data_IF_247382922511
#
_entry.id   IF_247382922511
#
_cell.length_a   1.000
_cell.length_b   1.000
_cell.length_c   1.000
_cell.angle_alpha   90.00
_cell.angle_beta   90.00
_cell.angle_gamma   90.00
#
_symmetry.space_group_name_H-M   'P 1'
#
loop_
_entity.id
_entity.type
_entity.pdbx_description
1 polymer ?
#
# COMPACT_ATOMS: atom_id res chain seq x y z
N UNK A 1 3.03 -0.47 -0.27
CA UNK A 1 1.87 -0.45 0.44
C UNK A 1 2.21 -0.70 2.00
N UNK A 2 1.84 0.75 2.71
CA UNK A 2 1.98 0.71 3.97
C UNK A 2 0.73 0.62 4.79
N UNK A 3 0.69 -0.68 5.70
CA UNK A 3 -0.56 -0.51 6.70
C UNK A 3 -0.57 -0.15 8.12
N UNK A 4 -1.10 0.68 8.90
CA UNK A 4 -0.65 1.18 10.02
C UNK A 4 -1.24 -0.11 10.97
N UNK A 5 -2.66 -0.56 11.05
CA UNK A 5 -3.23 -1.71 11.62
C UNK A 5 -2.77 -3.02 11.42
N UNK A 6 -2.19 -3.73 11.76
CA UNK A 6 -1.87 -5.01 11.93
C UNK A 6 -3.28 -6.07 11.62
N UNK A 7 -4.68 -5.61 12.06
CA UNK A 7 -5.34 -6.04 11.87
C UNK A 7 -5.86 -5.92 10.17
N UNK A 8 -5.70 -4.98 9.75
CA UNK A 8 -5.52 -4.89 7.86
C UNK A 8 -4.65 -5.02 6.97
N UNK A 9 -3.52 -5.83 7.59
CA UNK A 9 -2.28 -6.19 7.22
C UNK A 9 -2.54 -7.39 6.05
N UNK A 10 -3.65 -8.76 6.22
CA UNK A 10 -3.81 -9.64 5.22
C UNK A 10 -5.37 -9.24 4.19
N UNK A 11 -5.93 -7.89 4.46
CA UNK A 11 -6.83 -7.55 3.37
C UNK A 11 -6.10 -6.97 2.67
N UNK A 12 -5.11 -6.04 3.22
CA UNK A 12 -4.30 -5.39 2.14
C UNK A 12 -3.56 -6.35 1.06
N UNK A 13 -2.93 -7.31 1.66
CA UNK A 13 -1.56 -8.24 1.03
C UNK A 13 -2.57 -9.21 -0.04
N UNK A 14 -3.79 -9.17 0.42
CA UNK A 14 -4.64 -10.19 -0.48
C UNK A 14 -4.89 -9.32 -1.68
N UNK A 15 -5.73 -8.01 -1.74
CA UNK A 15 -5.87 -7.16 -2.64
C UNK A 15 -4.05 -6.75 -3.16
N UNK A 16 -3.29 -6.40 -2.99
CA UNK A 16 -1.74 -5.86 -3.26
C UNK A 16 -1.38 -7.22 -3.47
N UNK A 17 -1.32 -8.54 -3.60
CA UNK A 17 -1.19 -9.76 -4.35
C UNK A 17 -1.59 -9.37 -6.06
N UNK A 18 -2.59 -9.54 -6.17
CA UNK A 18 -3.22 -9.26 -7.47
C UNK A 18 -2.44 -8.23 -8.22
N UNK A 19 -1.53 -7.42 -7.69
CA UNK A 19 -0.90 -6.74 -8.61
C UNK A 19 0.74 -6.64 -8.24
N UNK A 20 0.97 -7.55 -7.68
CA UNK A 20 2.31 -7.55 -7.20
C UNK A 20 2.86 -7.19 -6.63
N UNK A 21 2.29 -6.11 -5.40
CA UNK A 21 2.59 -5.13 -4.71
C UNK A 21 2.87 -5.50 -3.31
N UNK A 22 4.04 -5.21 -3.20
CA UNK A 22 4.44 -6.02 -1.95
C UNK A 22 4.21 -4.70 -0.35
N UNK A 23 3.59 -5.39 0.74
CA UNK A 23 3.05 -4.50 1.84
C UNK A 23 3.41 -4.42 2.79
N UNK A 24 3.82 -3.69 3.39
CA UNK A 24 4.55 -3.42 4.71
C UNK A 24 3.89 -3.04 5.85
N UNK A 25 4.15 -3.63 7.05
CA UNK A 25 3.30 -3.18 7.94
C UNK A 25 3.91 -2.17 9.31
N UNK A 26 3.22 -1.25 9.65
CA UNK A 26 3.38 0.19 9.93
C UNK A 26 3.99 0.22 11.23
N UNK A 27 3.58 -0.26 11.86
CA UNK A 27 4.00 -0.85 13.52
C UNK A 27 6.06 -0.36 13.40
N UNK A 28 6.27 0.76 13.57
CA UNK A 28 7.87 0.97 13.53
C UNK A 28 7.96 1.89 11.95
N UNK A 29 6.76 2.32 11.02
CA UNK A 29 7.33 3.43 10.13
C UNK A 29 8.14 4.36 10.10
N UNK A 30 8.82 4.49 11.62
CA UNK A 30 9.95 5.34 12.19
C UNK A 30 11.44 3.69 11.61
N UNK A 31 11.23 2.93 11.87
CA UNK A 31 12.21 2.27 12.05
C UNK A 31 12.60 2.10 10.20
N UNK A 32 14.18 2.39 10.36
CA UNK A 32 15.26 1.93 9.56
C UNK A 32 15.22 1.03 8.30
N UNK A 33 14.95 0.05 8.83
CA UNK A 33 14.89 -1.00 8.60
C UNK A 33 13.71 -1.52 7.15
N UNK A 34 12.40 -1.35 7.51
CA UNK A 34 11.58 -1.78 6.42
C UNK A 34 11.79 -0.08 4.63
N UNK A 35 12.31 0.94 5.63
CA UNK A 35 12.51 1.78 4.35
C UNK A 35 13.44 1.15 3.48
N UNK A 36 14.64 0.91 4.50
CA UNK A 36 15.76 0.32 3.38
C UNK A 36 15.33 -0.60 2.31
N UNK A 37 14.73 -1.68 3.33
CA UNK A 37 14.01 -2.58 2.09
C UNK A 37 12.88 -2.05 0.54
N UNK A 38 12.31 -1.25 1.20
CA UNK A 38 11.70 -0.08 0.01
C UNK A 38 12.58 0.42 -0.88
N UNK A 39 13.25 0.95 0.04
CA UNK A 39 14.36 1.70 -1.20
C UNK A 39 15.49 0.70 -2.38
N UNK A 40 15.74 -0.54 -1.36
CA UNK A 40 16.09 -1.51 -1.71
C UNK A 40 15.59 -2.21 -3.25
N UNK A 41 14.07 -2.48 -3.32
CA UNK A 41 13.10 -2.59 -4.09
C UNK A 41 12.92 -1.68 -5.11
N UNK A 42 12.93 -0.22 -4.78
CA UNK A 42 12.81 0.73 -5.77
C UNK A 42 14.08 0.88 -6.76
N UNK A 43 15.46 0.60 -6.25
CA UNK A 43 16.62 0.89 -6.39
C UNK A 43 16.81 -0.29 -8.15
N UNK A 44 16.27 -1.38 -7.31
CA UNK A 44 16.95 -2.81 -8.40
C UNK A 44 15.23 -2.76 -9.29
N UNK A 45 14.45 -1.77 -8.98
CA UNK A 45 12.67 -1.76 -10.32
C UNK A 45 13.72 -0.78 -11.43
N UNK A 46 14.88 -0.13 -11.35
CA UNK A 46 15.11 0.94 -12.16
C UNK A 46 13.95 1.92 -13.10
N UNK A 47 13.01 2.01 -12.11
CA UNK A 47 11.86 2.90 -12.01
C UNK A 47 12.18 4.42 -11.28
N UNK A 48 11.71 5.10 -12.01
CA UNK A 48 11.94 6.70 -11.64
C UNK A 48 11.08 7.36 -10.68
N UNK A 49 9.92 6.46 -10.49
CA UNK A 49 9.00 6.79 -9.22
C UNK A 49 8.69 5.57 -8.40
N UNK A 50 8.63 6.18 -7.03
CA UNK A 50 8.09 5.22 -6.06
C UNK A 50 6.92 6.01 -5.32
N UNK A 51 6.20 5.06 -5.40
CA UNK A 51 4.77 5.54 -5.10
C UNK A 51 4.14 4.98 -3.85
N UNK A 52 4.12 5.69 -2.69
CA UNK A 52 3.41 5.09 -1.49
C UNK A 52 2.42 4.85 -1.37
N UNK A 53 1.25 3.72 -1.10
CA UNK A 53 0.37 3.64 -0.51
C UNK A 53 -0.06 3.73 0.72
N UNK A 54 -0.66 4.80 1.48
CA UNK A 54 -0.84 4.52 3.27
C UNK A 54 -2.65 4.03 2.94
N UNK A 55 -2.67 3.01 4.15
CA UNK A 55 -3.91 2.75 5.05
C UNK A 55 -3.79 3.00 6.50
N UNK A 56 -4.00 4.42 6.96
CA UNK A 56 -3.91 5.07 8.21
C UNK A 56 -4.74 5.15 9.10
N UNK A 57 -4.90 5.70 10.12
CA UNK A 57 -6.41 6.09 10.75
C UNK A 57 -6.10 7.53 10.75
N UNK A 58 -7.68 8.15 11.04
CA UNK A 58 -7.28 9.38 10.70
C UNK A 58 -7.67 9.69 12.28
N UNK A 59 -6.58 10.36 12.41
CA UNK A 59 -6.49 10.78 13.84
C UNK A 59 -5.05 11.57 13.57
N UNK A 60 -4.21 12.41 14.80
CA UNK A 60 -3.42 13.71 14.36
C UNK A 60 -1.87 12.96 14.19
N UNK A 61 -2.07 11.66 14.16
CA UNK A 61 -0.70 10.72 14.05
C UNK A 61 -0.86 9.99 12.25
N UNK A 62 -1.88 9.41 12.71
CA UNK A 62 -2.21 8.75 10.94
C UNK A 62 -2.10 10.04 9.86
N UNK A 63 -2.55 11.12 10.45
CA UNK A 63 -2.34 12.18 9.01
C UNK A 63 -1.22 12.68 8.88
N UNK A 64 0.06 12.54 9.64
CA UNK A 64 1.16 12.82 9.41
C UNK A 64 1.99 11.24 9.43
N UNK A 65 1.70 10.29 9.23
CA UNK A 65 2.77 9.11 8.73
C UNK A 65 3.20 9.13 7.41
N UNK A 66 1.89 9.98 6.37
CA UNK A 66 2.78 9.56 5.16
C UNK A 66 3.45 10.56 4.69
N UNK A 67 3.44 11.71 5.29
CA UNK A 67 4.46 13.04 5.12
C UNK A 67 5.90 12.97 5.75
N UNK A 68 5.57 12.48 7.22
CA UNK A 68 6.87 12.00 7.85
C UNK A 68 7.99 10.81 7.24
N UNK A 69 7.30 9.60 6.82
CA UNK A 69 7.46 8.34 6.09
C UNK A 69 8.68 9.06 4.72
N UNK A 70 7.80 9.51 3.89
CA UNK A 70 8.06 10.63 2.56
C UNK A 70 9.68 11.33 3.31
N UNK A 71 9.66 12.10 4.20
CA UNK A 71 11.11 12.97 4.81
C UNK A 71 11.92 11.89 4.80
N UNK A 72 11.91 11.01 5.60
CA UNK A 72 12.61 10.06 5.92
C UNK A 72 13.09 9.03 4.86
N UNK A 73 12.69 8.68 4.01
CA UNK A 73 12.92 8.23 2.69
C UNK A 73 13.90 9.03 1.55
N UNK A 74 13.64 10.35 1.73
CA UNK A 74 14.40 11.45 1.30
C UNK A 74 15.74 12.00 1.93
N UNK A 75 15.55 11.59 3.03
CA UNK A 75 16.62 11.96 4.31
C UNK A 75 17.70 10.94 4.32
N UNK A 76 17.11 9.52 4.20
CA UNK A 76 17.85 8.57 4.57
C UNK A 76 18.42 7.92 2.92
N UNK A 77 17.51 8.37 2.15
CA UNK A 77 18.19 7.91 0.90
C UNK A 77 18.55 8.24 -0.12
N UNK A 78 18.54 9.56 -0.28
CA UNK A 78 18.79 10.81 -1.42
C UNK A 78 17.50 10.70 -2.43
N UNK A 79 16.52 10.12 -1.95
CA UNK A 79 15.79 10.31 -3.01
C UNK A 79 15.11 11.62 -3.71
N UNK A 80 15.17 11.83 -4.80
CA UNK A 80 14.82 13.50 -5.13
C UNK A 80 13.13 13.69 -4.84
N UNK A 81 12.52 14.39 -3.78
CA UNK A 81 11.27 14.78 -3.94
C UNK A 81 10.19 14.48 -5.04
N UNK A 82 10.07 14.69 -6.29
CA UNK A 82 10.07 14.43 -7.32
C UNK A 82 9.86 12.99 -7.60
N UNK A 83 10.65 12.47 -7.30
CA UNK A 83 10.33 11.05 -7.58
C UNK A 83 9.63 10.09 -6.68
N UNK A 84 8.96 10.36 -5.61
CA UNK A 84 8.19 9.92 -4.57
C UNK A 84 7.03 10.48 -4.45
N UNK A 85 6.03 9.96 -4.22
CA UNK A 85 4.35 10.15 -4.43
C UNK A 85 4.25 9.53 -3.47
N UNK A 86 3.50 10.09 -2.43
CA UNK A 86 2.20 9.58 -1.61
C UNK A 86 1.07 9.97 -1.23
N UNK A 87 0.22 8.58 -1.43
CA UNK A 87 -0.86 8.64 -1.60
C UNK A 87 -2.13 8.10 -0.41
N UNK A 88 -2.31 8.48 0.06
CA UNK A 88 -3.65 7.64 1.47
C UNK A 88 -4.51 7.23 1.04
N UNK A 89 -4.80 5.76 0.90
CA UNK A 89 -5.99 4.90 0.36
C UNK A 89 -7.43 5.38 1.04
N UNK A 90 -6.89 4.75 2.68
CA UNK A 90 -7.73 5.18 3.67
C UNK A 90 -6.92 5.35 5.14
N UNK A 91 -7.21 6.16 6.01
CA UNK A 91 -8.58 7.14 6.17
C UNK A 91 -8.66 8.23 5.94
N UNK A 92 -9.27 8.06 4.82
CA UNK A 92 -9.01 10.16 4.40
C UNK A 92 -10.53 10.71 5.37
N UNK A 93 -10.57 12.26 5.82
CA UNK A 93 -11.17 12.81 5.79
C UNK A 93 -12.78 12.84 5.17
N UNK A 94 -12.50 12.78 3.81
CA UNK A 94 -13.70 12.32 2.97
C UNK A 94 -14.36 11.42 3.16
N UNK A 95 -14.05 10.17 3.29
CA UNK A 95 -14.00 8.68 3.55
C UNK A 95 -14.83 9.12 4.87
N UNK A 96 -14.57 8.97 5.94
CA UNK A 96 -14.81 9.51 7.13
C UNK A 96 -16.66 10.30 7.18
N UNK A 97 -16.46 11.26 6.61
CA UNK A 97 -17.64 12.17 6.22
C UNK A 97 -18.63 11.37 5.77
N UNK A 98 -18.22 11.00 4.54
CA UNK A 98 -18.85 10.05 3.58
C UNK A 98 -19.88 8.85 4.37
N UNK A 99 -18.68 8.18 4.73
CA UNK A 99 -19.20 6.87 4.95
C UNK A 99 -20.05 6.94 6.50
N UNK A 100 -20.37 8.43 6.90
CA UNK A 100 -20.67 8.03 8.39
C UNK A 100 -19.96 7.62 9.65
N UNK A 101 -18.82 7.49 9.45
CA UNK A 101 -18.00 5.90 10.23
C UNK A 101 -17.96 6.60 11.76
N UNK A 102 -18.48 5.94 12.63
CA UNK A 102 -18.38 6.06 14.17
C UNK A 102 -17.68 6.84 14.51
N UNK A 103 -17.12 7.95 15.28
CA UNK A 103 -15.95 8.02 15.71
C UNK A 103 -16.08 7.87 17.51
N UNK A 104 -15.81 7.07 17.75
CA UNK A 104 -15.28 6.43 19.32
C UNK A 104 -14.46 7.44 19.91
N UNK A 105 -13.83 7.68 19.27
CA UNK A 105 -12.19 8.40 20.12
C UNK A 105 -12.39 10.16 19.93
N UNK A 106 -12.09 10.55 20.96
CA UNK A 106 -11.19 11.97 21.09
C UNK A 106 -9.43 11.58 20.79
N UNK A 107 -9.42 12.59 19.30
CA UNK A 107 -8.20 12.77 19.32
C UNK A 107 -7.23 12.92 20.50
N UNK A 108 -6.23 12.51 20.45
CA UNK A 108 -4.83 12.33 21.33
C UNK A 108 -4.42 14.25 21.84
N UNK A 109 -5.03 14.48 22.62
CA UNK A 109 -4.38 16.00 23.10
C UNK A 109 -2.83 15.83 23.14
N UNK A 110 -2.10 14.72 23.65
CA UNK A 110 -0.82 14.81 23.94
C UNK A 110 -0.09 14.04 22.44
N UNK A 111 -0.74 14.37 21.53
CA UNK A 111 0.08 14.14 20.39
C UNK A 111 0.93 15.69 19.91
N UNK A 112 1.96 15.54 19.11
CA UNK A 112 2.78 16.90 18.98
C UNK A 112 1.47 17.46 18.00
N UNK A 113 1.29 16.19 17.03
CA UNK A 113 0.35 16.83 15.89
C UNK A 113 -1.30 17.18 16.07
N UNK A 114 -1.39 17.24 17.22
CA UNK A 114 -3.00 17.09 17.67
C UNK A 114 -3.42 18.51 17.31
N UNK A 115 -2.63 20.19 17.47
CA UNK A 115 -2.98 21.12 17.54
C UNK A 115 -3.44 21.35 15.49
N UNK A 116 -2.33 20.52 14.64
CA UNK A 116 -2.53 20.89 13.52
C UNK A 116 -3.89 19.81 13.29
N UNK A 117 -4.33 18.84 13.43
CA UNK A 117 -5.40 18.05 13.13
C UNK A 117 -6.66 18.67 13.81
N UNK A 118 -6.80 19.18 14.64
CA UNK A 118 -7.89 19.97 15.72
C UNK A 118 -8.11 21.03 14.35
N UNK A 119 -7.35 21.75 14.15
CA UNK A 119 -7.61 23.45 12.94
C UNK A 119 -8.20 22.72 11.53
N UNK A 120 -8.19 21.65 11.30
CA UNK A 120 -8.46 20.77 10.06
C UNK A 120 -9.23 20.50 10.02
N UNK A 121 -9.39 19.51 10.93
CA UNK A 121 -10.64 18.04 11.17
C UNK A 121 -11.34 18.46 12.36
N UNK A 122 -11.16 19.16 13.12
CA UNK A 122 -12.28 18.72 14.74
C UNK A 122 -11.25 18.07 15.70
N UNK A 123 -11.75 17.61 16.62
CA UNK A 123 -11.12 16.52 18.06
C UNK A 123 -11.26 15.78 17.50
N UNK A 124 -12.23 15.02 16.99
CA UNK A 124 -13.01 13.35 16.45
C UNK A 124 -11.66 12.64 15.74
N UNK A 125 -11.28 11.64 16.63
CA UNK A 125 -10.08 10.65 15.71
C UNK A 125 -11.12 9.27 14.89
N UNK A 126 -10.78 8.72 14.47
CA UNK A 126 -11.17 7.35 13.56
C UNK A 126 -10.65 6.45 13.51
N UNK A 127 -10.55 5.50 14.01
CA UNK A 127 -9.95 4.19 13.44
C UNK A 127 -10.02 3.60 12.14
N UNK A 128 -8.89 3.11 11.20
CA UNK A 128 -9.05 2.15 10.13
C UNK A 128 -9.75 1.01 10.29
N UNK A 129 -9.81 0.74 11.47
CA UNK A 129 -11.23 -0.35 11.69
C UNK A 129 -12.52 -0.39 11.99
N UNK A 130 -12.74 1.33 12.21
CA UNK A 130 -14.17 1.63 11.95
C UNK A 130 -14.50 1.02 10.57
N UNK A 131 -13.74 1.43 9.14
CA UNK A 131 -14.13 1.12 7.63
C UNK A 131 -14.58 -0.37 7.96
N UNK A 132 -15.94 -0.37 6.59
CA UNK A 132 -15.97 -2.01 6.46
C UNK A 132 -15.05 -2.19 5.42
N UNK A 133 -14.63 -3.80 5.75
CA UNK A 133 -13.43 -4.36 4.86
C UNK A 133 -13.64 -4.51 3.36
N UNK A 134 -15.16 -4.67 2.78
CA UNK A 134 -15.46 -3.95 1.11
C UNK A 134 -15.27 -2.56 0.75
N UNK A 135 -15.65 -1.89 1.47
CA UNK A 135 -15.21 -0.22 1.33
C UNK A 135 -13.91 0.17 1.14
N UNK A 136 -12.73 -0.81 2.56
CA UNK A 136 -11.45 -0.58 2.71
C UNK A 136 -11.09 -1.50 1.12
N UNK A 137 -11.36 -2.24 1.00
CA UNK A 137 -10.53 -2.90 -0.25
C UNK A 137 -11.03 -2.30 -1.48
N UNK A 138 -12.53 -1.71 -2.18
CA UNK A 138 -12.81 -1.26 -2.89
C UNK A 138 -11.88 0.22 -3.08
N UNK A 139 -11.41 0.90 -1.76
CA UNK A 139 -10.17 2.51 -1.88
C UNK A 139 -9.64 1.78 -1.98
N UNK A 140 -8.65 0.82 -1.61
CA UNK A 140 -7.44 0.42 -1.72
C UNK A 140 -7.20 -0.05 -3.45
N UNK A 141 -7.91 -0.91 -3.77
CA UNK A 141 -8.08 -1.01 -5.16
C UNK A 141 -8.09 0.09 -6.35
N UNK A 142 -8.93 0.98 -6.19
CA UNK A 142 -9.32 2.15 -6.67
C UNK A 142 -8.09 3.16 -6.69
N UNK A 143 -7.35 3.12 -5.40
CA UNK A 143 -5.89 3.68 -5.47
C UNK A 143 -4.91 3.37 -6.36
N UNK A 144 -4.75 1.99 -6.19
CA UNK A 144 -3.77 1.34 -6.90
C UNK A 144 -3.91 1.65 -8.02
N UNK A 145 -5.40 1.51 -8.90
CA UNK A 145 -5.31 1.55 -10.41
C UNK A 145 -5.33 2.89 -10.69
N UNK A 146 -5.36 4.30 -9.52
CA UNK A 146 -5.40 5.34 -10.10
C UNK A 146 -3.61 5.95 -10.96
N UNK A 147 -2.77 4.66 -10.08
CA UNK A 147 -1.10 5.05 -10.00
C UNK A 147 -0.61 4.50 -10.78
N UNK A 148 -1.14 3.03 -11.27
CA UNK A 148 -0.80 2.40 -12.22
C UNK A 148 -1.39 2.83 -13.34
N UNK A 149 -0.21 1.80 -14.53
CA UNK A 149 -1.44 1.79 -16.33
C UNK A 149 -1.60 0.46 -15.94
N UNK A 150 -3.00 0.38 -15.73
CA UNK A 150 -4.12 -0.74 -15.66
C UNK A 150 -3.73 -1.68 -17.22
N UNK A 151 -3.93 -0.95 -18.51
CA UNK A 151 -3.68 -1.42 -19.57
C UNK A 151 -2.68 -2.09 -20.07
N UNK A 152 -1.22 -1.17 -20.11
CA UNK A 152 -0.31 -1.94 -19.49
C UNK A 152 -0.36 -3.07 -18.70
N UNK A 153 -0.43 -2.96 -17.72
CA UNK A 153 -0.64 -4.29 -16.36
C UNK A 153 -1.00 -5.38 -17.11
N UNK A 154 -2.13 -5.23 -17.32
CA UNK A 154 -3.20 -6.19 -18.14
C UNK A 154 -2.03 -7.30 -18.91
N UNK A 155 -1.89 -6.08 -19.91
CA UNK A 155 -1.24 -7.08 -21.40
C UNK A 155 -0.07 -7.82 -20.68
N UNK A 156 0.82 -7.30 -19.91
CA UNK A 156 1.92 -8.33 -19.00
C UNK A 156 1.41 -9.58 -18.47
N UNK A 157 0.36 -9.13 -17.74
CA UNK A 157 -0.36 -10.27 -17.25
C UNK A 157 -0.66 -11.50 -17.85
N UNK A 158 -1.54 -10.77 -19.38
CA UNK A 158 -1.82 -12.27 -20.39
C UNK A 158 -0.67 -12.88 -21.18
N UNK A 159 0.15 -12.08 -21.57
CA UNK A 159 1.83 -12.52 -21.94
C UNK A 159 2.61 -13.41 -21.19
N UNK A 160 2.09 -13.12 -19.13
CA UNK A 160 2.70 -14.37 -18.66
C UNK A 160 1.63 -15.56 -18.10
N UNK A 161 0.53 -15.29 -18.44
CA UNK A 161 -0.15 -16.58 -18.71
C UNK A 161 -0.07 -17.31 -20.08
N UNK A 162 -0.09 -16.61 -21.03
CA UNK A 162 0.42 -17.36 -22.31
C UNK A 162 1.94 -18.24 -22.50
N UNK A 163 2.84 -17.75 -21.62
CA UNK A 163 4.22 -18.08 -21.37
C UNK A 163 3.81 -19.48 -20.30
N UNK A 164 3.03 -19.12 -19.37
CA UNK A 164 2.97 -20.35 -18.58
C UNK A 164 1.90 -21.44 -19.26
N UNK A 165 0.93 -21.41 -19.83
CA UNK A 165 0.65 -22.52 -20.50
C UNK A 165 1.60 -23.14 -21.65
N UNK A 166 2.18 -22.25 -22.72
CA UNK A 166 3.61 -22.84 -22.99
C UNK A 166 4.57 -23.47 -22.78
N UNK A 167 5.31 -23.39 -21.32
CA UNK A 167 6.00 -23.86 -20.24
C UNK A 167 5.30 -25.15 -19.90
N UNK A 168 4.43 -25.38 -19.39
CA UNK A 168 3.56 -26.04 -18.63
C UNK A 168 3.13 -27.17 -19.97
N UNK A 169 3.28 -27.01 -21.35
CA UNK A 169 2.65 -27.67 -22.04
C UNK A 169 4.38 -28.71 -22.34
N UNK A 170 5.25 -27.91 -22.50
CA UNK A 170 6.64 -28.23 -22.63
C UNK A 170 7.09 -29.28 -21.96
N UNK A 171 6.65 -29.43 -20.61
CA UNK A 171 7.05 -29.84 -19.51
C UNK A 171 6.14 -31.44 -19.25
N UNK A 172 4.77 -31.06 -19.82
CA UNK A 172 4.29 -32.59 -20.17
C UNK A 172 4.44 -33.20 -21.08
N UNK A 173 5.23 -32.97 -22.42
CA UNK A 173 5.71 -33.73 -23.57
C UNK A 173 7.25 -34.20 -22.76
N UNK A 174 7.82 -33.46 -22.14
CA UNK A 174 8.90 -34.26 -21.47
C UNK A 174 9.26 -35.10 -20.42
N UNK A 175 7.71 -34.87 -19.62
CA UNK A 175 7.64 -35.90 -18.88
C UNK A 175 7.12 -36.88 -19.89
N UNK A 176 5.91 -37.14 -20.42
CA UNK A 176 5.46 -38.21 -21.60
C UNK A 176 7.10 -38.93 -22.40
N UNK A 177 7.89 -38.25 -22.82
CA UNK A 177 9.09 -38.93 -23.57
C UNK A 177 10.00 -39.85 -22.32
N UNK A 178 9.92 -39.09 -21.13
CA UNK A 178 10.81 -39.96 -19.94
C UNK A 178 10.48 -41.00 -19.74
N UNK A 179 9.12 -41.03 -19.47
CA UNK A 179 8.20 -41.85 -18.98
C UNK A 179 8.07 -43.07 -20.24
N UNK A 180 7.62 -42.78 -21.38
CA UNK A 180 7.84 -43.85 -22.55
C UNK A 180 9.40 -44.64 -22.75
N UNK A 181 10.47 -44.38 -21.99
CA UNK A 181 11.44 -44.44 -22.11
C UNK A 181 11.88 -45.70 -21.56
N UNK A 182 11.46 -45.95 -20.42
CA UNK A 182 11.01 -46.74 -19.63
C UNK A 182 10.33 -47.51 -19.82
#
# INVERSE_FOLDING_TARGET
IIVEKRTRYALAQRIASNYTIPVTAGKGYASFAPRAHIFQRYQRSGKDRLVLVFLTDHDPDGEQIAASFTSYMMEDFDIPARSIFAVKAALTAEQVRTLDLPSALEAKESSPNFKRFAVKYGTRAVELDAMPGAVLEKALRDTIESVIDVDAFNLEVEEERQECHELEARRRLALEAIGAAQ
#
